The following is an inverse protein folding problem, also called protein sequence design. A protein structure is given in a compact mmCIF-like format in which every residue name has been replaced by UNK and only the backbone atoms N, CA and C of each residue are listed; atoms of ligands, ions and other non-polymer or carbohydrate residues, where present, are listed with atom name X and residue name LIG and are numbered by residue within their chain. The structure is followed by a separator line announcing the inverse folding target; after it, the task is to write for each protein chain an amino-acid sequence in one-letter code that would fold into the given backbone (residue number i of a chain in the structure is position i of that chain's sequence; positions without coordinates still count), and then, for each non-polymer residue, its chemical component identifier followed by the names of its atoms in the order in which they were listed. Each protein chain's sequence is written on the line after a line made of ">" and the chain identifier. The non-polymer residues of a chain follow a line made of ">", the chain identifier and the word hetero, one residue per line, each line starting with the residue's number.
data_IF_668844679780
#
_entry.id   IF_668844679780
#
_cell.length_a   1.000
_cell.length_b   1.000
_cell.length_c   1.000
_cell.angle_alpha   90.00
_cell.angle_beta   90.00
_cell.angle_gamma   90.00
#
_symmetry.space_group_name_H-M   'P 1'
#
loop_
_entity.id
_entity.type
_entity.pdbx_description
1 polymer ?
#
# COMPACT_ATOMS: atom_id res chain seq x y z
N UNK A 1 11.81 11.27 -3.40
CA UNK A 1 11.07 10.23 -3.52
C UNK A 1 9.38 10.85 -2.25
N UNK A 2 8.85 11.73 -2.76
CA UNK A 2 7.93 12.70 -1.64
C UNK A 2 6.27 11.93 -1.85
N UNK A 3 6.00 11.70 -3.26
CA UNK A 3 4.75 12.04 -3.27
C UNK A 3 4.38 10.38 -3.22
N UNK A 4 5.08 9.41 -3.02
CA UNK A 4 5.13 8.00 -2.89
C UNK A 4 4.34 7.95 -1.13
N UNK A 5 5.48 8.73 -0.42
CA UNK A 5 5.73 8.24 0.63
C UNK A 5 4.55 9.14 1.27
N UNK A 6 4.09 10.29 0.71
CA UNK A 6 2.58 11.73 1.26
C UNK A 6 1.46 10.25 0.87
N UNK A 7 1.37 9.71 -0.13
CA UNK A 7 0.20 8.20 -0.35
C UNK A 7 0.27 7.58 0.56
N UNK A 8 1.99 6.76 0.58
CA UNK A 8 1.13 5.44 1.97
C UNK A 8 1.10 6.04 3.26
N UNK A 9 1.63 7.16 3.54
CA UNK A 9 1.27 7.79 5.06
C UNK A 9 -0.04 8.94 4.60
N UNK A 10 -0.77 9.40 3.81
CA UNK A 10 -2.18 9.94 3.91
C UNK A 10 -3.63 8.94 4.35
N UNK A 11 -3.66 9.72 5.88
CA UNK A 11 -4.44 8.97 6.57
C UNK A 11 -6.26 9.64 5.89
N UNK A 12 -6.02 10.15 5.00
CA UNK A 12 -7.46 10.30 3.95
C UNK A 12 -7.74 9.08 2.81
N UNK A 13 -6.68 8.24 2.53
CA UNK A 13 -6.55 7.47 1.76
C UNK A 13 -7.34 5.92 2.41
N UNK A 14 -7.39 5.71 1.83
CA UNK A 14 -8.21 3.74 1.86
C UNK A 14 -7.34 3.11 1.28
N UNK A 15 -6.89 1.82 2.33
CA UNK A 15 -5.51 1.17 2.46
C UNK A 15 -6.86 -0.30 2.27
N UNK A 16 -6.54 -0.81 1.25
CA UNK A 16 -7.57 -1.96 1.00
C UNK A 16 -6.45 -3.25 1.07
N UNK A 17 -6.69 -4.24 1.85
CA UNK A 17 -5.54 -5.52 1.88
C UNK A 17 -5.79 -6.09 0.75
N UNK A 18 -4.89 -6.76 0.18
CA UNK A 18 -4.52 -7.71 -1.26
C UNK A 18 -4.46 -9.11 -0.59
N UNK A 19 -4.05 -9.37 0.94
CA UNK A 19 -3.75 -11.13 1.03
C UNK A 19 -3.89 -11.11 2.14
N UNK A 20 -3.92 -12.20 3.07
CA UNK A 20 -4.46 -12.49 4.16
C UNK A 20 -5.57 -12.54 4.64
N UNK A 21 -5.71 -13.07 6.08
CA UNK A 21 -7.19 -12.89 6.28
C UNK A 21 -7.07 -11.16 6.74
N UNK A 22 -8.71 -10.56 6.05
CA UNK A 22 -8.73 -9.05 6.63
C UNK A 22 -8.19 -8.76 8.24
N UNK A 23 -7.60 -8.04 8.34
CA UNK A 23 -7.15 -7.07 9.63
C UNK A 23 -6.02 -7.97 9.72
N UNK A 24 -5.33 -8.98 9.36
CA UNK A 24 -3.82 -9.29 10.04
C UNK A 24 -2.60 -9.29 9.40
N UNK A 25 -1.68 -8.82 10.13
CA UNK A 25 -0.78 -8.57 9.55
C UNK A 25 0.22 -9.40 8.83
N UNK A 26 0.09 -10.92 9.28
CA UNK A 26 0.66 -11.71 8.29
C UNK A 26 -0.45 -12.81 8.04
N UNK A 27 -0.15 -13.33 7.07
CA UNK A 27 -0.95 -14.19 6.35
C UNK A 27 -0.41 -15.77 7.07
N UNK A 28 -1.25 -16.93 6.80
CA UNK A 28 -1.39 -18.24 7.40
C UNK A 28 0.05 -18.93 6.93
N UNK A 29 0.63 -18.81 6.27
CA UNK A 29 2.11 -19.16 6.09
C UNK A 29 3.05 -18.29 6.45
N UNK A 30 3.07 -16.90 7.40
CA UNK A 30 3.80 -16.09 7.89
C UNK A 30 4.24 -15.00 7.42
N UNK A 31 4.00 -14.84 5.94
CA UNK A 31 4.72 -13.72 5.50
C UNK A 31 3.70 -12.87 5.45
N UNK A 32 4.25 -11.10 5.91
CA UNK A 32 4.14 -9.89 5.74
C UNK A 32 2.37 -9.68 4.95
N UNK A 33 1.25 -9.67 5.51
CA UNK A 33 0.38 -8.67 4.36
C UNK A 33 0.58 -7.78 3.89
N UNK A 34 0.22 -7.70 2.59
CA UNK A 34 0.11 -6.93 1.44
C UNK A 34 -1.15 -5.93 1.48
N UNK A 35 -0.83 -4.58 1.69
CA UNK A 35 -1.87 -3.50 0.98
C UNK A 35 -1.39 -2.36 0.08
N UNK A 36 -2.57 -2.28 -0.59
CA UNK A 36 -2.55 -1.04 -1.51
C UNK A 36 -3.17 0.17 -0.99
N UNK A 37 -2.95 1.12 -1.04
CA UNK A 37 -3.48 2.53 -1.28
C UNK A 37 -3.15 3.38 -2.48
N UNK A 38 -4.46 3.87 -2.97
CA UNK A 38 -4.47 4.84 -4.36
C UNK A 38 -4.20 6.03 -3.79
N UNK A 39 -3.08 6.68 -4.19
CA UNK A 39 -3.61 8.38 -4.37
C UNK A 39 -3.38 8.96 -5.66
N UNK A 40 -3.67 10.11 -6.05
CA UNK A 40 -3.71 10.90 -7.44
C UNK A 40 -2.31 12.07 -6.48
N UNK A 41 -1.30 12.45 -7.71
CA UNK A 41 -0.47 13.60 -8.02
C UNK A 41 0.33 13.63 -8.80
N UNK A 42 0.22 15.07 -9.25
CA UNK A 42 0.19 15.67 -10.45
C UNK A 42 -1.02 15.32 -11.28
N UNK A 43 -1.59 14.66 -11.59
CA UNK A 43 -2.71 14.31 -12.63
C UNK A 43 -3.03 12.99 -12.63
N UNK A 44 -1.89 11.97 -11.79
CA UNK A 44 -1.41 10.06 -12.11
C UNK A 44 -1.86 9.59 -10.96
N UNK A 45 -2.84 9.00 -11.00
CA UNK A 45 -3.28 8.02 -10.07
C UNK A 45 -2.02 7.31 -9.98
N UNK A 46 -1.51 6.69 -8.86
CA UNK A 46 -0.83 5.83 -8.04
C UNK A 46 -0.98 4.77 -7.28
N UNK A 47 -0.68 3.60 -7.72
CA UNK A 47 -1.21 2.57 -6.95
C UNK A 47 0.01 2.20 -5.65
N UNK A 48 0.04 2.58 -4.66
CA UNK A 48 1.49 1.69 -3.36
C UNK A 48 1.34 0.77 -3.03
N UNK A 49 2.01 -0.14 -3.39
CA UNK A 49 2.00 -1.80 -2.29
C UNK A 49 2.89 -1.67 -1.40
N UNK A 50 2.13 -1.56 0.07
CA UNK A 50 2.92 -1.55 1.60
C UNK A 50 2.54 -3.42 1.96
N UNK A 51 3.85 -3.56 2.96
CA UNK A 51 3.84 -4.31 3.81
C UNK A 51 4.36 -3.62 4.91
N UNK A 52 3.22 -3.84 5.97
CA UNK A 52 3.21 -3.14 7.58
C UNK A 52 3.90 -3.37 8.26
N UNK A 53 3.93 -4.71 8.29
CA UNK A 53 4.97 -5.51 9.35
C UNK A 53 6.22 -6.54 8.30
N UNK A 54 6.27 -5.90 7.39
CA UNK A 54 7.62 -6.21 6.27
C UNK A 54 8.27 -4.85 6.26
N UNK A 55 8.93 -5.43 5.05
CA UNK A 55 9.83 -4.04 3.82
C UNK A 55 9.23 -2.17 4.02
N UNK A 56 8.08 -2.30 4.22
CA UNK A 56 7.55 -1.01 3.80
C UNK A 56 6.49 -1.17 2.55
N UNK A 57 7.14 0.06 2.13
CA UNK A 57 6.78 -0.07 0.96
C UNK A 57 7.58 -0.76 -0.78
N UNK A 58 6.51 -1.76 -0.80
CA UNK A 58 7.07 -2.38 -1.80
C UNK A 58 7.39 -2.03 -3.52
N UNK A 59 6.35 -1.54 -4.21
CA UNK A 59 6.11 -0.60 -5.07
C UNK A 59 5.30 0.51 -5.23
N UNK A 60 5.70 1.44 -6.22
CA UNK A 60 4.37 2.19 -6.78
C UNK A 60 4.40 2.40 -8.05
N UNK A 61 3.67 2.44 -8.83
CA UNK A 61 3.47 2.79 -9.87
C UNK A 61 2.25 3.08 -10.84
N UNK A 62 1.79 3.86 -11.68
CA UNK A 62 0.67 4.42 -12.17
C UNK A 62 -0.19 3.57 -12.70
N UNK A 63 -1.28 3.88 -11.95
CA UNK A 63 -2.88 2.84 -12.15
C UNK A 63 -3.68 3.50 -13.36
N UNK A 64 -3.74 2.71 -14.36
CA UNK A 64 -4.97 3.42 -15.80
C UNK A 64 -6.31 2.81 -15.32
#
# INVERSE_FOLDING_TARGET
>A
MHEVSDIATDPSLTWIQQTGKPGAMFTKSGKPTRWYVIGERGGVKIKVVIEPAGEGIITAHPQY
#
